data_IF_158459120858
#
_entry.id   IF_158459120858
#
_cell.length_a   1.000
_cell.length_b   1.000
_cell.length_c   1.000
_cell.angle_alpha   90.00
_cell.angle_beta   90.00
_cell.angle_gamma   90.00
#
_symmetry.space_group_name_H-M   'P 1'
#
loop_
_entity.id
_entity.type
_entity.pdbx_description
1 polymer ?
#
# COMPACT_ATOMS: atom_id res chain seq x y z
N UNK A 1 4.03 -25.20 -2.18
CA UNK A 1 2.97 -24.61 -2.55
C UNK A 1 2.49 -23.70 -1.36
N UNK A 2 2.89 -22.68 -0.84
CA UNK A 2 2.57 -22.04 0.13
C UNK A 2 0.80 -21.44 0.32
N UNK A 3 0.28 -21.78 0.99
CA UNK A 3 -0.90 -21.65 1.56
C UNK A 3 -1.16 -20.04 1.06
N UNK A 4 -2.02 -19.46 0.29
CA UNK A 4 -2.16 -18.12 0.30
C UNK A 4 -2.76 -17.47 2.04
N UNK A 5 -2.22 -16.62 2.12
CA UNK A 5 -2.64 -16.62 4.00
C UNK A 5 -3.53 -14.90 3.59
N UNK A 6 -4.88 -15.46 4.19
CA UNK A 6 -5.31 -13.83 4.79
C UNK A 6 -4.98 -12.87 5.64
N UNK A 7 -4.76 -11.67 5.24
CA UNK A 7 -4.06 -10.74 5.99
C UNK A 7 -4.60 -9.60 5.90
N UNK A 8 -4.73 -8.42 6.73
CA UNK A 8 -5.22 -7.18 6.52
C UNK A 8 -3.98 -6.21 6.19
N UNK A 9 -4.52 -5.87 5.18
CA UNK A 9 -3.15 -4.76 4.08
C UNK A 9 -3.43 -3.69 4.19
N UNK A 10 -3.01 -2.55 5.21
CA UNK A 10 -3.38 -0.84 4.29
C UNK A 10 -3.27 -0.81 2.90
N UNK A 11 -4.28 -0.25 2.76
CA UNK A 11 -3.97 0.45 1.47
C UNK A 11 -3.93 2.04 1.20
N UNK A 12 -3.07 2.96 1.18
CA UNK A 12 -2.69 4.37 1.04
C UNK A 12 -3.16 4.66 -0.47
N UNK A 13 -3.67 5.83 -1.03
CA UNK A 13 -3.41 6.82 -2.03
C UNK A 13 -2.81 8.30 -2.18
N UNK A 14 -2.47 8.64 -3.02
CA UNK A 14 -1.42 10.03 -3.50
C UNK A 14 -1.50 10.04 -4.83
N UNK A 15 -1.06 11.20 -4.91
CA UNK A 15 -1.02 11.62 -6.45
C UNK A 15 0.82 12.62 -6.60
N UNK A 16 1.34 11.62 -7.32
CA UNK A 16 2.99 11.50 -7.29
C UNK A 16 3.33 11.64 -8.58
N UNK A 17 4.51 12.13 -9.24
CA UNK A 17 5.21 12.44 -10.27
C UNK A 17 5.66 10.69 -10.86
N UNK A 18 6.00 10.00 -10.10
CA UNK A 18 6.32 8.84 -10.47
C UNK A 18 6.42 7.76 -9.14
N UNK A 19 6.24 6.10 -9.56
CA UNK A 19 6.64 5.32 -8.76
C UNK A 19 7.65 5.56 -7.41
N UNK A 20 8.47 5.68 -7.84
CA UNK A 20 10.25 6.08 -7.13
C UNK A 20 9.84 7.84 -6.19
N UNK A 21 9.11 8.67 -6.92
CA UNK A 21 8.63 9.30 -5.86
C UNK A 21 7.81 9.33 -5.03
N UNK A 22 6.78 8.47 -5.18
CA UNK A 22 5.57 7.96 -4.23
C UNK A 22 6.64 6.98 -3.18
N UNK A 23 7.58 6.35 -3.39
CA UNK A 23 8.17 5.27 -2.40
C UNK A 23 9.50 6.01 -1.76
N UNK A 24 9.93 7.19 -1.95
CA UNK A 24 10.77 7.94 -1.67
C UNK A 24 9.89 8.82 -0.57
N UNK A 25 8.80 9.42 -1.30
CA UNK A 25 8.13 10.40 -0.06
C UNK A 25 7.62 9.32 1.44
N UNK A 26 7.15 8.13 0.77
CA UNK A 26 6.53 7.16 2.07
C UNK A 26 8.08 6.63 3.11
N UNK A 27 9.04 6.41 2.49
CA UNK A 27 10.30 6.05 3.03
C UNK A 27 11.31 7.23 3.98
N UNK A 28 10.68 8.32 3.51
CA UNK A 28 11.15 9.50 4.35
C UNK A 28 10.59 9.81 5.33
N UNK A 29 8.87 9.77 5.02
CA UNK A 29 8.33 9.57 6.23
C UNK A 29 8.51 8.69 7.29
N UNK A 30 8.55 7.51 7.08
CA UNK A 30 8.56 6.75 7.99
C UNK A 30 10.24 6.60 8.48
N UNK A 31 10.97 6.66 7.79
CA UNK A 31 12.28 7.36 8.45
C UNK A 31 12.08 8.54 9.58
N UNK A 32 10.97 9.37 9.70
CA UNK A 32 11.08 10.26 10.95
C UNK A 32 10.84 9.70 11.55
N UNK A 33 9.75 8.72 11.38
CA UNK A 33 9.40 7.73 12.49
C UNK A 33 10.32 6.92 13.48
N UNK A 34 11.84 6.50 13.03
CA UNK A 34 12.63 5.38 13.30
C UNK A 34 12.64 4.39 12.53
N UNK A 35 11.49 4.15 11.47
CA UNK A 35 11.32 2.81 10.98
C UNK A 35 12.08 2.93 9.49
N UNK A 36 12.71 1.98 9.51
CA UNK A 36 13.21 1.62 8.08
C UNK A 36 12.11 0.59 7.17
N UNK A 37 12.16 1.03 5.96
CA UNK A 37 10.69 0.21 4.84
C UNK A 37 11.90 -0.23 3.74
N UNK A 38 11.84 -0.88 3.47
CA UNK A 38 12.40 -1.70 1.56
C UNK A 38 11.27 -1.90 0.68
N UNK A 39 11.54 -2.01 -0.32
CA UNK A 39 10.77 -2.41 -1.25
C UNK A 39 10.23 -3.73 -1.24
N UNK A 40 10.28 -4.37 -0.76
CA UNK A 40 9.72 -5.48 -0.11
C UNK A 40 8.67 -5.20 0.59
N UNK A 41 8.25 -4.31 1.48
CA UNK A 41 7.04 -4.18 2.44
C UNK A 41 6.16 -3.28 1.51
N UNK A 42 6.11 -3.18 0.90
CA UNK A 42 5.43 -2.30 -0.16
C UNK A 42 5.24 -2.39 -1.30
N UNK A 43 4.07 -2.38 -2.32
CA UNK A 43 3.75 -2.23 -3.41
C UNK A 43 2.97 -0.85 -3.66
N UNK A 44 3.74 0.13 -4.64
CA UNK A 44 3.59 1.18 -5.29
C UNK A 44 2.97 1.03 -7.03
N UNK A 45 2.02 1.31 -6.56
CA UNK A 45 0.82 1.18 -7.91
C UNK A 45 0.63 2.42 -8.52
N UNK A 46 0.93 2.80 -10.04
CA UNK A 46 0.59 4.05 -11.06
C UNK A 46 -0.51 3.29 -11.95
N UNK A 47 0.51 2.73 -12.45
CA UNK A 47 -0.19 1.83 -13.96
C UNK A 47 -1.00 0.43 -13.68
N UNK A 48 -2.32 0.11 -14.49
CA UNK A 48 -2.43 -0.51 -14.42
C UNK A 48 -3.07 -1.35 -13.01
N UNK A 49 -3.60 -0.31 -12.36
CA UNK A 49 -4.29 -0.59 -10.73
C UNK A 49 -5.10 -1.91 -10.47
N UNK A 50 -5.67 -1.96 -11.64
CA UNK A 50 -7.31 -3.39 -11.44
C UNK A 50 -6.19 -4.47 -11.51
N UNK A 51 -5.06 -4.91 -11.95
CA UNK A 51 -4.34 -6.24 -12.51
C UNK A 51 -3.27 -6.20 -11.34
N UNK A 52 -2.79 -5.15 -11.32
CA UNK A 52 -1.70 -4.79 -9.46
C UNK A 52 -2.68 -5.50 -8.47
N UNK A 53 -3.61 -5.03 -8.45
CA UNK A 53 -4.39 -5.48 -6.58
C UNK A 53 -5.47 -6.35 -7.08
N UNK A 54 -5.39 -6.70 -7.75
CA UNK A 54 -6.09 -8.36 -8.04
C UNK A 54 -5.32 -9.64 -7.62
N UNK A 55 -3.56 -8.90 -7.56
CA UNK A 55 -2.93 -10.32 -6.55
C UNK A 55 -2.95 -10.27 -5.25
N UNK A 56 -3.63 -8.82 -4.91
CA UNK A 56 -3.45 -9.06 -3.06
C UNK A 56 -5.02 -8.91 -2.68
N UNK A 57 -6.19 -8.35 -3.52
CA UNK A 57 -7.85 -8.24 -3.23
C UNK A 57 -8.32 -9.74 -4.12
N UNK A 58 -9.74 -9.63 -3.68
CA UNK A 58 -11.06 -9.61 -4.27
C UNK A 58 -11.28 -8.78 -4.84
N UNK A 59 -12.40 -9.19 -6.19
CA UNK A 59 -12.74 -7.66 -7.20
C UNK A 59 -13.65 -6.63 -6.46
N UNK A 60 -14.39 -7.26 -5.44
CA UNK A 60 -15.19 -6.32 -5.02
C UNK A 60 -14.42 -5.43 -3.60
N UNK A 61 -13.39 -5.98 -3.45
CA UNK A 61 -12.49 -5.03 -2.74
C UNK A 61 -11.78 -4.05 -3.52
N UNK A 62 -11.73 -4.84 -4.87
CA UNK A 62 -10.24 -3.65 -5.97
C UNK A 62 -11.74 -2.71 -6.12
N UNK A 63 -12.69 -2.98 -6.86
CA UNK A 63 -13.61 -2.28 -7.39
C UNK A 63 -14.09 -0.97 -6.30
N UNK A 64 -13.61 -1.04 -4.60
CA UNK A 64 -14.11 -0.14 -3.49
C UNK A 64 -13.11 0.61 -3.14
N UNK A 65 -11.64 0.35 -3.79
CA UNK A 65 -10.29 0.76 -3.32
C UNK A 65 -10.55 1.86 -4.79
N UNK A 66 -11.31 1.45 -5.61
CA UNK A 66 -10.62 2.43 -6.71
C UNK A 66 -11.94 3.30 -7.08
N UNK A 67 -12.87 3.24 -6.38
CA UNK A 67 -13.98 4.19 -5.66
C UNK A 67 -13.48 4.90 -4.56
N UNK A 68 -12.90 5.22 -3.51
CA UNK A 68 -11.96 5.34 -2.73
C UNK A 68 -10.57 6.14 -3.20
N UNK A 69 -9.71 6.00 -3.91
CA UNK A 69 -8.77 6.66 -4.83
C UNK A 69 -9.28 7.51 -5.77
N UNK A 70 -10.32 7.75 -5.93
CA UNK A 70 -11.14 8.82 -6.67
C UNK A 70 -10.33 9.43 -7.81
N UNK A 71 -9.34 10.68 -7.45
CA UNK A 71 -8.24 11.60 -8.62
C UNK A 71 -6.90 10.96 -8.20
N UNK A 72 -6.42 10.54 -7.52
CA UNK A 72 -5.28 10.04 -7.39
C UNK A 72 -4.77 8.97 -8.03
N UNK A 73 -3.50 9.22 -8.54
CA UNK A 73 -2.99 8.37 -9.78
C UNK A 73 -1.88 7.53 -8.78
N UNK A 74 -1.78 7.37 -7.89
CA UNK A 74 -0.94 6.49 -7.08
C UNK A 74 -1.84 5.87 -6.01
N UNK A 75 -1.53 4.57 -5.98
CA UNK A 75 -1.97 3.54 -4.69
C UNK A 75 -1.14 2.91 -4.35
N UNK A 76 -0.61 2.48 -2.82
CA UNK A 76 0.24 1.89 -2.63
C UNK A 76 -0.30 0.74 -1.39
N UNK A 77 -0.18 -0.25 -1.78
CA UNK A 77 -0.31 -1.69 -0.80
C UNK A 77 1.06 -1.70 0.08
N UNK A 78 0.74 -1.63 2.00
CA UNK A 78 1.38 -1.98 2.97
C UNK A 78 1.27 -3.58 2.94
N UNK A 79 2.14 -4.53 2.82
CA UNK A 79 2.75 -5.49 3.09
C UNK A 79 2.53 -5.36 4.87
N UNK A 80 2.52 -6.49 5.67
CA UNK A 80 2.67 -7.02 7.11
C UNK A 80 4.58 -6.46 7.02
N UNK A 81 4.29 -5.50 8.14
CA UNK A 81 5.29 -4.83 8.18
C UNK A 81 5.56 -4.01 9.49
N UNK A 82 6.90 -3.69 10.00
CA UNK A 82 6.65 -2.34 10.89
C UNK A 82 5.99 -1.08 10.73
N UNK A 83 6.06 -0.71 9.38
CA UNK A 83 4.99 0.04 9.12
C UNK A 83 3.72 0.37 9.58
N UNK A 84 3.14 -0.90 8.89
CA UNK A 84 2.19 -1.53 9.14
C UNK A 84 1.27 -1.54 10.34
N UNK A 85 2.27 -1.70 11.49
CA UNK A 85 1.72 -1.70 12.39
C UNK A 85 1.91 -0.80 13.33
N UNK A 86 2.81 0.47 12.77
CA UNK A 86 3.06 2.03 13.92
C UNK A 86 1.95 2.45 14.08
N UNK A 87 1.63 3.18 15.55
CA UNK A 87 -0.17 3.74 15.67
C UNK A 87 0.29 5.07 14.76
N UNK A 88 1.06 5.88 14.17
CA UNK A 88 1.04 6.89 13.53
C UNK A 88 0.73 6.63 12.26
N UNK A 89 0.13 6.02 12.02
CA UNK A 89 -0.07 5.36 10.02
C UNK A 89 -1.47 6.16 9.42
N UNK A 90 -1.11 6.39 8.64
CA UNK A 90 -0.05 6.65 7.88
C UNK A 90 0.42 7.90 8.01
N UNK A 91 2.36 7.83 8.15
CA UNK A 91 3.12 9.32 8.63
C UNK A 91 2.43 10.12 7.90
N UNK A 92 2.50 11.38 8.78
CA UNK A 92 1.97 12.96 8.63
C UNK A 92 3.09 13.29 7.32
N UNK A 93 2.99 13.89 6.70
CA UNK A 93 3.59 14.51 5.28
C UNK A 93 4.16 13.59 4.90
N UNK A 94 3.41 12.40 4.20
CA UNK A 94 3.98 11.37 3.36
C UNK A 94 3.57 11.86 1.97
N UNK A 95 1.92 12.68 1.97
CA UNK A 95 1.43 13.09 0.84
C UNK A 95 0.47 11.93 0.43
N UNK A 96 0.51 11.00 1.53
CA UNK A 96 -0.27 10.10 1.38
C UNK A 96 -1.54 9.89 1.78
N UNK A 97 -2.98 9.62 1.47
CA UNK A 97 -4.11 9.74 2.65
C UNK A 97 -4.22 7.71 2.51
N UNK A 98 -4.74 7.83 3.97
CA UNK A 98 -5.38 6.08 4.03
C UNK A 98 -6.64 6.16 3.50
N UNK A 99 -6.94 5.11 2.17
CA UNK A 99 -8.01 4.59 1.68
C UNK A 99 -9.12 3.54 2.74
N UNK A 100 -7.81 2.53 3.32
CA UNK A 100 -8.37 1.88 4.76
C UNK A 100 -7.54 0.82 4.84
N UNK A 101 -8.18 0.09 5.78
CA UNK A 101 -7.38 -1.87 5.57
C UNK A 101 -8.61 -2.79 5.02
N UNK A 102 -8.05 -3.16 4.30
CA UNK A 102 -8.68 -4.56 3.43
C UNK A 102 -8.08 -6.09 3.76
N UNK A 103 -8.99 -6.82 3.88
CA UNK A 103 -8.70 -8.44 3.71
C UNK A 103 -7.96 -8.66 2.47
N UNK A 104 -6.09 -8.96 1.98
CA UNK A 104 -5.61 -9.42 1.10
C UNK A 104 -5.10 -10.93 1.28
N UNK A 105 -4.75 -11.43 0.48
CA UNK A 105 -4.24 -12.81 0.09
C UNK A 105 -2.90 -12.17 -0.13
N UNK A 106 -2.02 -12.85 0.80
CA UNK A 106 -0.61 -13.17 0.67
C UNK A 106 0.10 -14.21 0.45
N UNK A 107 1.18 -14.36 -0.41
CA UNK A 107 1.65 -15.63 -0.50
C UNK A 107 3.28 -15.32 0.11
N UNK A 108 3.09 -16.05 1.48
CA UNK A 108 4.18 -16.02 2.45
C UNK A 108 5.46 -16.38 1.69
N UNK A 109 5.47 -16.96 0.59
CA UNK A 109 7.23 -17.31 -0.32
C UNK A 109 7.46 -16.39 -1.23
N UNK A 110 6.67 -15.21 -1.52
CA UNK A 110 6.58 -14.74 -2.98
C UNK A 110 7.50 -13.47 -2.49
#
# INVERSE_FOLDING_TARGET
>A
MGERQNTILPVLSGSFESQPAAFDALAYSAKTMGILIGAWDVDVIREVPDVRLAHYFRPAIVARIQDLQAEDDTVVVIKPSALSAAPMFPPDGSGFRLLGRFAGLLDPDA
#
